data_IF_024915537442
#
_entry.id   IF_024915537442
#
_cell.length_a   1.000
_cell.length_b   1.000
_cell.length_c   1.000
_cell.angle_alpha   90.00
_cell.angle_beta   90.00
_cell.angle_gamma   90.00
#
_symmetry.space_group_name_H-M   'P 1'
#
loop_
_entity.id
_entity.type
_entity.pdbx_description
1 polymer ?
#
# COMPACT_ATOMS: atom_id res chain seq x y z
N UNK A 1 22.26 2.16 -5.36
CA UNK A 1 22.21 2.62 -6.73
C UNK A 1 20.56 3.22 -7.04
N UNK A 2 20.44 4.35 -7.45
CA UNK A 2 18.55 4.35 -7.80
C UNK A 2 18.39 3.54 -8.86
N UNK A 3 17.71 2.48 -9.06
CA UNK A 3 16.58 2.09 -9.92
C UNK A 3 16.16 2.66 -11.13
N UNK A 4 15.36 3.78 -10.19
CA UNK A 4 14.18 4.39 -11.18
C UNK A 4 15.06 5.29 -12.42
N UNK A 5 15.71 6.24 -11.88
CA UNK A 5 16.60 6.75 -13.06
C UNK A 5 17.34 6.30 -14.25
N UNK A 6 18.00 5.23 -13.80
CA UNK A 6 18.60 4.60 -14.73
C UNK A 6 17.05 3.83 -15.86
N UNK A 7 16.26 3.25 -15.15
CA UNK A 7 15.20 2.69 -16.17
C UNK A 7 14.89 3.20 -16.87
N UNK A 8 14.88 4.61 -16.39
CA UNK A 8 13.16 6.01 -17.10
C UNK A 8 15.07 6.38 -18.47
N UNK A 9 15.67 6.32 -17.98
CA UNK A 9 16.76 6.65 -18.95
C UNK A 9 17.28 5.77 -19.70
N UNK A 10 17.06 4.61 -19.89
CA UNK A 10 17.07 3.50 -20.92
C UNK A 10 15.91 3.36 -21.89
N UNK A 11 14.51 3.84 -20.89
CA UNK A 11 13.33 3.71 -21.88
C UNK A 11 13.64 5.14 -22.82
N UNK A 12 14.09 6.42 -22.25
CA UNK A 12 14.16 7.81 -23.30
C UNK A 12 14.71 7.45 -24.07
N UNK A 13 16.08 6.94 -24.21
CA UNK A 13 17.00 6.68 -24.57
C UNK A 13 18.23 7.72 -24.27
N UNK A 14 17.98 8.17 -22.81
CA UNK A 14 18.59 9.22 -22.26
C UNK A 14 19.89 9.05 -21.58
N UNK A 15 20.93 9.84 -20.74
CA UNK A 15 21.86 9.72 -20.17
C UNK A 15 20.84 10.16 -18.38
N UNK A 16 21.43 8.72 -17.34
CA UNK A 16 20.91 8.51 -16.14
C UNK A 16 20.94 10.28 -15.78
N UNK A 17 22.42 11.04 -15.55
CA UNK A 17 22.27 12.23 -15.32
C UNK A 17 21.21 13.35 -15.97
N UNK A 18 20.74 13.37 -16.97
CA UNK A 18 19.86 14.01 -17.35
C UNK A 18 18.61 13.65 -16.93
N UNK A 19 18.13 12.40 -16.67
CA UNK A 19 16.80 12.27 -15.76
C UNK A 19 17.12 12.33 -14.51
N UNK A 20 18.14 12.32 -13.77
CA UNK A 20 18.66 12.66 -12.21
C UNK A 20 17.98 14.50 -11.64
N UNK A 21 18.60 15.14 -12.99
CA UNK A 21 18.22 16.94 -13.28
C UNK A 21 17.04 17.30 -13.03
N UNK A 22 16.48 16.69 -14.04
CA UNK A 22 15.07 16.26 -14.75
C UNK A 22 13.86 16.20 -13.02
N UNK A 23 14.45 14.98 -12.66
CA UNK A 23 13.68 14.76 -11.32
C UNK A 23 13.81 15.44 -10.38
N UNK A 24 15.10 15.94 -9.64
CA UNK A 24 15.42 16.96 -9.05
C UNK A 24 14.30 18.19 -9.02
N UNK A 25 14.38 18.83 -10.49
CA UNK A 25 13.47 19.81 -11.15
C UNK A 25 11.79 19.72 -10.44
N UNK A 26 11.21 18.39 -11.09
CA UNK A 26 10.10 18.11 -10.94
C UNK A 26 9.76 17.98 -9.68
N UNK A 27 10.74 17.41 -8.85
CA UNK A 27 10.62 17.19 -7.03
C UNK A 27 10.43 19.03 -6.22
N UNK A 28 11.09 19.67 -7.01
CA UNK A 28 11.19 20.95 -6.35
C UNK A 28 10.13 21.25 -7.42
N UNK A 29 9.32 21.07 -7.68
CA UNK A 29 7.59 21.43 -7.90
C UNK A 29 7.85 22.60 -9.53
N UNK A 30 9.08 22.50 -10.20
CA UNK A 30 8.62 22.49 -11.30
C UNK A 30 7.75 21.68 -12.57
N UNK A 31 7.14 22.52 -13.28
CA UNK A 31 6.81 21.61 -14.54
C UNK A 31 7.02 21.77 -15.47
N UNK A 32 6.64 20.63 -16.75
CA UNK A 32 6.78 20.47 -17.61
C UNK A 32 7.30 21.45 -18.71
N UNK A 33 6.53 21.98 -18.89
CA UNK A 33 6.80 23.07 -19.75
C UNK A 33 7.90 24.22 -19.50
N UNK A 34 8.15 24.62 -18.14
CA UNK A 34 8.84 25.10 -17.13
C UNK A 34 10.27 24.64 -17.42
N UNK A 35 10.35 23.47 -17.37
CA UNK A 35 11.99 23.05 -17.35
C UNK A 35 12.10 22.94 -18.82
N UNK A 36 11.25 22.56 -19.63
CA UNK A 36 11.67 22.38 -21.20
C UNK A 36 12.03 23.92 -22.19
N UNK A 37 11.30 24.83 -21.22
CA UNK A 37 11.59 26.21 -22.12
C UNK A 37 12.39 26.94 -21.25
N UNK A 38 12.74 26.54 -19.70
CA UNK A 38 14.13 27.75 -18.71
C UNK A 38 14.46 26.76 -18.23
N UNK A 39 15.01 25.45 -18.09
CA UNK A 39 15.48 24.60 -17.36
C UNK A 39 16.36 23.50 -18.73
N UNK A 40 16.69 23.85 -20.05
CA UNK A 40 16.90 23.05 -20.88
C UNK A 40 18.42 22.52 -20.54
N UNK A 41 19.20 23.72 -20.15
CA UNK A 41 20.74 23.14 -19.94
C UNK A 41 21.01 22.52 -18.81
N UNK A 42 20.29 22.19 -17.45
CA UNK A 42 19.91 21.85 -16.48
C UNK A 42 19.88 20.35 -16.14
N UNK A 43 19.21 19.84 -17.93
CA UNK A 43 18.39 18.71 -18.27
C UNK A 43 19.41 18.23 -19.31
N UNK A 44 20.58 19.07 -20.20
CA UNK A 44 21.15 18.64 -21.22
C UNK A 44 20.82 18.40 -21.94
N UNK A 45 19.09 19.48 -22.46
CA UNK A 45 18.48 18.87 -23.59
C UNK A 45 17.85 17.90 -24.11
N UNK A 46 17.06 18.03 -22.86
CA UNK A 46 15.48 16.91 -22.74
C UNK A 46 14.66 17.46 -23.36
N UNK A 47 13.72 17.28 -24.15
CA UNK A 47 12.26 17.72 -25.13
C UNK A 47 11.30 17.56 -23.96
N UNK A 48 10.26 18.05 -24.52
CA UNK A 48 9.05 18.39 -23.92
C UNK A 48 8.18 17.41 -23.77
N UNK A 49 8.74 16.09 -25.03
CA UNK A 49 7.89 14.66 -25.10
C UNK A 49 8.93 13.81 -23.95
N UNK A 50 10.10 13.80 -24.36
CA UNK A 50 10.82 13.17 -22.93
C UNK A 50 10.52 13.41 -21.64
N UNK A 51 10.52 14.76 -21.59
CA UNK A 51 10.02 15.36 -20.10
C UNK A 51 8.83 14.71 -19.44
N UNK A 52 7.08 14.99 -20.37
CA UNK A 52 6.26 14.20 -20.09
C UNK A 52 5.99 12.94 -20.31
N UNK A 53 7.31 12.01 -20.51
CA UNK A 53 6.99 10.67 -21.18
C UNK A 53 7.88 10.52 -19.20
N UNK A 54 8.93 11.39 -19.06
CA UNK A 54 9.85 11.22 -17.29
C UNK A 54 8.61 11.33 -16.57
N UNK A 55 7.92 12.19 -16.13
CA UNK A 55 6.89 12.96 -15.35
C UNK A 55 5.88 11.13 -15.21
N UNK A 56 5.46 10.75 -16.39
CA UNK A 56 4.40 9.98 -16.17
C UNK A 56 5.17 8.57 -15.85
N UNK A 57 6.57 8.49 -16.10
CA UNK A 57 7.22 6.80 -15.83
C UNK A 57 8.02 6.92 -14.49
N UNK A 58 8.11 7.96 -14.16
CA UNK A 58 8.85 8.67 -12.38
C UNK A 58 7.83 8.34 -11.42
N UNK A 59 6.40 8.97 -12.20
CA UNK A 59 4.88 8.74 -10.86
C UNK A 59 4.91 7.13 -10.60
N UNK A 60 4.69 6.12 -11.89
CA UNK A 60 4.40 4.88 -11.90
C UNK A 60 5.55 3.77 -11.14
N UNK A 61 6.80 4.49 -11.39
CA UNK A 61 7.64 3.71 -10.95
C UNK A 61 8.13 3.66 -9.39
N UNK A 62 7.98 5.50 -8.68
CA UNK A 62 7.86 5.42 -7.55
C UNK A 62 6.44 4.76 -7.05
N UNK A 63 5.68 4.98 -7.66
CA UNK A 63 4.06 3.77 -6.92
C UNK A 63 4.52 2.70 -6.89
N UNK A 64 5.21 2.13 -7.83
CA UNK A 64 5.20 0.48 -7.47
C UNK A 64 6.40 0.70 -6.82
N UNK A 65 7.51 0.91 -6.11
CA UNK A 65 8.24 0.72 -5.08
C UNK A 65 7.82 0.99 -3.86
N UNK A 66 7.23 2.37 -3.60
CA UNK A 66 5.84 2.13 -2.05
C UNK A 66 5.28 1.04 -2.28
N UNK A 67 4.78 0.40 -3.09
CA UNK A 67 3.84 -0.96 -3.42
C UNK A 67 4.76 -1.88 -2.69
N UNK A 68 5.77 -2.13 -3.33
CA UNK A 68 6.94 -3.10 -3.06
C UNK A 68 7.15 -3.24 -1.67
N UNK A 69 7.73 -2.13 -1.28
CA UNK A 69 8.10 -2.31 0.31
C UNK A 69 6.73 -2.47 1.27
N UNK A 70 5.50 -1.94 0.60
CA UNK A 70 4.57 -2.28 1.73
C UNK A 70 4.05 -4.16 1.34
N UNK A 71 4.08 -4.23 0.30
CA UNK A 71 3.92 -5.68 0.48
C UNK A 71 4.99 -6.78 0.79
N UNK A 72 6.05 -6.49 1.07
CA UNK A 72 7.32 -7.06 1.70
C UNK A 72 7.40 -6.84 2.96
N UNK A 73 6.88 -5.59 3.68
CA UNK A 73 6.52 -5.62 5.09
C UNK A 73 5.39 -6.30 5.51
N UNK A 74 4.28 -7.01 4.65
CA UNK A 74 2.93 -7.07 5.23
C UNK A 74 3.46 -8.78 5.09
N UNK A 75 3.99 -9.36 4.08
CA UNK A 75 4.86 -10.97 3.97
C UNK A 75 5.86 -10.97 5.43
N UNK A 76 6.72 -9.95 5.74
CA UNK A 76 7.31 -10.02 6.30
C UNK A 76 6.78 -10.05 7.93
N UNK A 77 5.72 -9.16 8.13
CA UNK A 77 4.98 -9.57 9.37
C UNK A 77 4.00 -11.01 9.69
N UNK A 78 3.91 -11.71 8.61
CA UNK A 78 3.42 -12.73 8.74
C UNK A 78 4.48 -13.86 9.03
N UNK A 79 5.61 -12.82 9.04
CA UNK A 79 6.80 -14.62 8.89
C UNK A 79 6.86 -15.11 8.26
N UNK A 80 6.30 -14.87 6.73
CA UNK A 80 6.32 -16.13 5.58
C UNK A 80 7.26 -15.36 4.37
N UNK A 81 8.47 -13.93 4.41
CA UNK A 81 9.09 -13.73 3.62
C UNK A 81 10.25 -14.52 3.79
N UNK A 82 9.95 -16.09 2.91
CA UNK A 82 11.30 -16.19 2.31
C UNK A 82 12.64 -15.56 1.32
N UNK A 83 13.90 -15.91 1.53
CA UNK A 83 14.59 -15.41 0.30
C UNK A 83 14.34 -15.27 -0.88
N UNK A 84 13.79 -16.52 -1.41
CA UNK A 84 13.26 -16.63 -2.88
C UNK A 84 12.14 -15.81 -3.62
N UNK A 85 11.59 -15.56 -2.24
CA UNK A 85 9.88 -14.22 -2.37
C UNK A 85 10.02 -12.95 -2.18
N UNK A 86 10.80 -12.87 -1.49
CA UNK A 86 12.05 -11.20 -1.26
C UNK A 86 12.59 -10.95 -2.89
N UNK A 87 13.21 -12.37 -3.17
CA UNK A 87 13.86 -11.52 -4.72
C UNK A 87 12.78 -11.48 -6.04
N UNK A 88 12.19 -12.45 -5.72
CA UNK A 88 10.80 -12.46 -6.55
C UNK A 88 10.12 -11.42 -6.59
N UNK A 89 9.79 -10.84 -5.39
CA UNK A 89 9.11 -9.47 -5.37
C UNK A 89 9.54 -8.52 -5.50
N UNK A 90 11.04 -8.28 -5.33
CA UNK A 90 12.37 -7.44 -5.83
C UNK A 90 12.17 -7.29 -6.75
N UNK A 91 12.46 -8.26 -7.81
CA UNK A 91 12.21 -8.16 -9.56
C UNK A 91 11.08 -7.79 -10.08
N UNK A 92 9.87 -8.07 -9.54
CA UNK A 92 8.25 -7.91 -10.23
C UNK A 92 8.29 -6.58 -11.30
N UNK A 93 8.44 -6.43 -12.37
CA UNK A 93 8.50 -5.40 -13.22
C UNK A 93 7.39 -4.56 -13.25
N UNK A 94 6.07 -5.13 -13.10
CA UNK A 94 4.96 -4.29 -13.09
C UNK A 94 3.91 -4.80 -11.55
N UNK A 95 3.12 -3.70 -11.39
CA UNK A 95 2.26 -3.54 -10.22
C UNK A 95 1.40 -4.92 -10.33
N UNK A 96 1.43 -5.50 -11.47
CA UNK A 96 0.33 -7.02 -12.13
C UNK A 96 0.91 -8.18 -10.81
N UNK A 97 1.68 -8.32 -12.16
CA UNK A 97 2.77 -9.30 -11.44
C UNK A 97 3.30 -9.20 -9.43
N UNK A 98 3.39 -7.95 -8.92
CA UNK A 98 3.33 -7.48 -7.40
C UNK A 98 2.52 -8.38 -7.00
N UNK A 99 1.51 -7.54 -7.39
CA UNK A 99 -0.15 -8.17 -7.11
C UNK A 99 -0.42 -9.62 -7.29
N UNK A 100 0.00 -10.39 -7.66
CA UNK A 100 -0.01 -11.87 -7.94
C UNK A 100 0.67 -12.50 -7.11
N UNK A 101 2.15 -12.08 -7.20
CA UNK A 101 2.93 -12.78 -5.92
C UNK A 101 2.38 -12.24 -4.60
N UNK A 102 1.66 -11.17 -4.16
CA UNK A 102 1.40 -10.55 -2.85
C UNK A 102 0.07 -11.68 -2.95
N UNK A 103 -0.43 -11.89 -3.68
CA UNK A 103 -2.49 -12.46 -3.92
C UNK A 103 -3.05 -13.50 -2.48
N UNK A 104 -1.26 -14.56 -2.70
CA UNK A 104 -1.62 -15.60 -1.23
C UNK A 104 -1.36 -15.25 0.16
N UNK A 105 -0.76 -14.25 0.18
CA UNK A 105 -0.15 -13.27 1.95
C UNK A 105 -1.00 -12.19 1.79
N UNK A 106 -2.00 -11.86 1.13
CA UNK A 106 -2.92 -10.43 1.25
C UNK A 106 -3.84 -10.65 2.33
N UNK A 107 -3.82 -10.43 3.61
CA UNK A 107 -4.87 -10.90 4.86
C UNK A 107 -5.99 -10.30 4.64
N UNK A 108 -6.81 -11.54 4.32
CA UNK A 108 -8.27 -11.16 4.85
C UNK A 108 -8.84 -9.95 5.71
N UNK A 109 -9.80 -9.42 5.64
CA UNK A 109 -9.96 -8.52 6.44
C UNK A 109 -11.15 -9.58 7.50
N UNK A 110 -10.98 -9.44 8.67
CA UNK A 110 -11.21 -9.70 9.63
C UNK A 110 -12.67 -8.77 9.40
N UNK A 111 -13.78 -10.10 9.24
CA UNK A 111 -14.97 -9.26 9.68
C UNK A 111 -15.86 -8.79 11.03
N UNK A 112 -16.32 -7.61 10.95
CA UNK A 112 -16.57 -7.33 12.38
C UNK A 112 -17.17 -8.26 13.43
N UNK A 113 -17.90 -9.38 12.84
CA UNK A 113 -18.60 -10.57 13.44
C UNK A 113 -17.55 -11.95 13.17
N UNK A 114 -16.12 -11.77 12.98
CA UNK A 114 -14.87 -12.50 13.22
C UNK A 114 -14.53 -11.79 14.48
N UNK A 115 -14.39 -10.63 14.36
CA UNK A 115 -13.45 -10.28 15.75
C UNK A 115 -14.20 -10.48 17.32
N UNK A 116 -15.98 -9.76 17.03
CA UNK A 116 -16.52 -10.76 17.96
C UNK A 116 -16.61 -11.78 18.59
N UNK A 117 -16.69 -12.73 17.61
CA UNK A 117 -16.84 -14.14 17.51
C UNK A 117 -15.31 -14.63 18.82
N UNK A 118 -14.07 -14.02 18.30
CA UNK A 118 -12.61 -14.35 18.54
C UNK A 118 -12.58 -13.44 19.85
N UNK A 119 -13.43 -12.30 20.35
CA UNK A 119 -13.87 -11.70 21.44
C UNK A 119 -14.66 -12.40 22.14
N UNK A 120 -14.98 -13.80 22.17
CA UNK A 120 -16.10 -14.65 22.80
C UNK A 120 -17.65 -13.84 22.66
N UNK A 121 -17.97 -13.06 21.90
CA UNK A 121 -19.35 -12.84 22.13
C UNK A 121 -20.62 -13.76 21.35
N UNK A 122 -19.92 -14.66 20.45
CA UNK A 122 -20.74 -15.59 20.08
C UNK A 122 -22.10 -16.17 21.14
N UNK A 123 -21.81 -16.71 22.69
CA UNK A 123 -22.69 -16.79 23.58
C UNK A 123 -23.71 -16.07 23.71
N UNK A 124 -23.32 -14.56 23.65
CA UNK A 124 -24.46 -13.55 23.87
C UNK A 124 -25.04 -13.80 22.64
N UNK A 125 -24.69 -13.97 21.38
CA UNK A 125 -25.43 -13.41 20.14
C UNK A 125 -26.74 -14.88 20.07
N UNK A 126 -26.20 -16.07 20.50
CA UNK A 126 -26.80 -17.19 20.62
C UNK A 126 -28.14 -16.93 21.60
N UNK A 127 -27.78 -16.52 22.67
CA UNK A 127 -28.90 -16.38 23.76
C UNK A 127 -29.89 -15.20 23.57
N UNK A 128 -29.57 -14.22 22.93
CA UNK A 128 -30.15 -13.42 22.32
C UNK A 128 -31.08 -13.49 20.96
N UNK A 129 -30.53 -14.22 20.04
CA UNK A 129 -31.24 -15.51 19.28
C UNK A 129 -32.48 -15.91 19.76
N UNK A 130 -31.97 -16.80 20.96
CA UNK A 130 -32.82 -17.92 21.06
C UNK A 130 -34.24 -17.50 22.11
N UNK A 131 -34.09 -16.21 22.97
CA UNK A 131 -34.72 -15.71 23.80
C UNK A 131 -34.80 -14.28 23.38
N UNK A 132 -36.15 -13.48 22.60
CA UNK A 132 -36.39 -12.60 22.56
C UNK A 132 -36.76 -11.45 23.74
N UNK A 133 -36.86 -12.25 24.89
CA UNK A 133 -37.68 -11.52 25.80
C UNK A 133 -36.79 -11.04 27.00
N UNK A 134 -35.46 -11.48 26.66
CA UNK A 134 -33.97 -10.75 27.50
C UNK A 134 -33.50 -9.58 26.98
N UNK A 135 -33.18 -9.09 28.35
CA UNK A 135 -32.91 -7.77 27.87
C UNK A 135 -31.35 -7.69 27.12
N UNK A 136 -31.10 -6.84 25.90
CA UNK A 136 -29.58 -7.13 25.43
C UNK A 136 -28.98 -6.53 25.96
N UNK A 137 -28.77 -5.15 26.52
CA UNK A 137 -28.42 -4.11 27.32
C UNK A 137 -27.68 -5.16 28.53
N UNK A 138 -28.62 -5.90 29.49
CA UNK A 138 -28.39 -6.19 30.73
C UNK A 138 -27.59 -7.49 29.91
N UNK A 139 -27.49 -8.27 28.95
CA UNK A 139 -26.90 -9.81 28.56
C UNK A 139 -25.54 -9.18 28.44
N UNK A 140 -25.44 -7.92 27.51
CA UNK A 140 -24.39 -7.69 26.83
C UNK A 140 -23.22 -7.33 27.77
N UNK A 141 -23.43 -6.61 29.25
CA UNK A 141 -22.63 -6.31 30.23
C UNK A 141 -21.82 -7.35 31.18
N UNK A 142 -21.79 -8.58 30.47
CA UNK A 142 -21.30 -9.60 30.75
C UNK A 142 -19.98 -10.08 29.66
N UNK A 143 -20.10 -9.03 29.01
CA UNK A 143 -19.24 -9.78 27.75
C UNK A 143 -18.37 -8.14 27.38
N UNK A 144 -18.65 -7.41 28.22
CA UNK A 144 -17.74 -5.81 28.13
C UNK A 144 -15.98 -6.46 28.30
N UNK A 145 -15.48 -6.01 26.78
CA UNK A 145 -13.67 -5.98 27.62
C UNK A 145 -13.22 -4.98 26.76
N UNK A 146 -12.92 -4.05 27.38
CA UNK A 146 -11.99 -3.07 26.95
C UNK A 146 -10.86 -3.57 26.27
N UNK A 147 -9.74 -4.33 26.15
CA UNK A 147 -8.86 -5.07 26.04
C UNK A 147 -9.30 -5.68 24.69
N UNK A 148 -10.18 -5.74 23.98
CA UNK A 148 -10.68 -7.17 23.17
C UNK A 148 -11.52 -6.07 22.19
N UNK A 149 -11.73 -4.55 22.30
CA UNK A 149 -11.98 -3.21 21.68
C UNK A 149 -13.58 -3.16 22.02
N UNK A 150 -14.28 -3.98 23.06
CA UNK A 150 -15.70 -3.91 23.45
C UNK A 150 -15.59 -3.01 24.93
N UNK A 151 -15.26 -1.69 24.58
CA UNK A 151 -15.15 -0.88 25.69
C UNK A 151 -16.61 -0.37 26.67
N UNK A 152 -17.62 -0.79 26.15
CA UNK A 152 -19.53 -0.78 26.45
C UNK A 152 -20.00 -1.66 26.24
N UNK A 153 -21.15 -1.71 26.95
CA UNK A 153 -22.25 -2.97 26.00
C UNK A 153 -23.17 -2.36 24.68
N UNK A 154 -22.80 -1.23 24.60
CA UNK A 154 -23.37 -0.79 23.10
C UNK A 154 -22.13 -0.99 22.12
N UNK A 155 -21.19 -1.36 22.68
CA UNK A 155 -20.21 -1.73 21.38
C UNK A 155 -20.01 -3.52 21.10
N UNK A 156 -20.34 -3.83 22.54
CA UNK A 156 -20.72 -5.19 22.28
C UNK A 156 -21.99 -5.81 21.40
N UNK A 157 -23.28 -4.81 21.25
CA UNK A 157 -24.43 -5.33 20.39
C UNK A 157 -23.87 -4.67 19.04
N UNK A 158 -23.35 -3.84 18.58
CA UNK A 158 -23.41 -3.42 17.43
C UNK A 158 -22.40 -4.29 16.23
#
# INVERSE_FOLDING_TARGET
MDKIPQQIAAELGARPAQVRAAVELLDGGATVPFIARYRKEATDGLDDTQLRTLETRLAYLRELEDRRAAVLKSIAEQGKLSPELEAAVEAAPTKQELEDLYLPYKPRRRTKGQIAREAGLEPLADRLFADPMLDPLAEAAAFVSADAGFADAQAVLD
#
